data_IF_934854087219
#
_entry.id   IF_934854087219
#
_cell.length_a   1.000
_cell.length_b   1.000
_cell.length_c   1.000
_cell.angle_alpha   90.00
_cell.angle_beta   90.00
_cell.angle_gamma   90.00
#
_symmetry.space_group_name_H-M   'P 1'
#
loop_
_entity.id
_entity.type
_entity.pdbx_description
1 polymer ?
#
# COMPACT_ATOMS: atom_id res chain seq x y z
N UNK A 1 17.18 -15.81 -10.16
CA UNK A 1 15.92 -15.11 -10.72
C UNK A 1 15.07 -13.53 -10.85
N UNK A 2 15.37 -13.75 -11.83
CA UNK A 2 15.00 -11.72 -12.31
C UNK A 2 13.82 -11.35 -11.85
N UNK A 3 13.59 -10.51 -11.13
CA UNK A 3 12.48 -9.78 -10.32
C UNK A 3 11.45 -9.03 -11.67
N UNK A 4 11.36 -9.43 -12.77
CA UNK A 4 10.78 -8.88 -13.92
C UNK A 4 9.53 -8.15 -13.36
N UNK A 5 9.04 -6.91 -13.72
CA UNK A 5 7.61 -6.51 -13.38
C UNK A 5 6.73 -7.05 -14.18
N UNK A 6 6.03 -7.95 -13.40
CA UNK A 6 4.52 -8.43 -14.44
C UNK A 6 3.51 -7.84 -14.43
N UNK A 7 2.73 -7.89 -16.05
CA UNK A 7 1.01 -7.42 -15.40
C UNK A 7 0.12 -7.55 -14.56
N UNK A 8 -0.33 -6.47 -13.79
CA UNK A 8 -1.27 -7.38 -12.94
C UNK A 8 -3.02 -7.25 -13.25
N UNK A 9 -3.34 -7.05 -14.67
CA UNK A 9 -4.41 -7.05 -15.19
C UNK A 9 -4.99 -5.67 -15.10
N UNK A 10 -4.68 -4.96 -13.98
CA UNK A 10 -5.06 -3.51 -13.25
C UNK A 10 -4.82 -2.16 -13.98
N UNK A 11 -5.50 -1.62 -14.18
CA UNK A 11 -5.72 -0.01 -14.69
C UNK A 11 -5.14 1.00 -14.31
N UNK A 12 -4.18 1.24 -14.99
CA UNK A 12 -3.38 3.10 -14.03
C UNK A 12 -5.18 4.00 -13.70
N UNK A 13 -5.16 4.15 -13.10
CA UNK A 13 -5.36 5.43 -12.16
C UNK A 13 -5.54 6.63 -12.60
N UNK A 14 -4.66 7.21 -13.36
CA UNK A 14 -4.00 8.79 -13.97
C UNK A 14 -4.63 8.06 -15.36
N UNK A 15 -3.94 6.97 -16.69
CA UNK A 15 -3.72 7.03 -17.51
C UNK A 15 -4.55 5.65 -18.71
N UNK A 16 -4.93 5.61 -17.57
CA UNK A 16 -5.25 3.69 -18.02
C UNK A 16 -4.74 3.01 -19.00
N UNK A 17 -3.56 2.74 -18.45
CA UNK A 17 -2.59 1.85 -19.08
C UNK A 17 -2.03 0.69 -18.11
N UNK A 18 -1.57 -0.37 -18.78
CA UNK A 18 -1.93 -1.62 -17.48
C UNK A 18 -0.56 -1.62 -16.59
N UNK A 19 -0.67 -1.64 -15.93
CA UNK A 19 0.23 -1.56 -14.65
C UNK A 19 0.81 -2.88 -14.07
N UNK A 20 2.15 -3.19 -13.46
CA UNK A 20 3.21 -3.88 -13.54
C UNK A 20 3.18 -3.94 -11.88
N UNK A 21 3.18 -5.17 -11.72
CA UNK A 21 3.66 -5.32 -10.19
C UNK A 21 5.35 -5.23 -9.56
N UNK A 22 5.44 -4.30 -8.92
CA UNK A 22 6.91 -4.45 -8.27
C UNK A 22 7.22 -4.89 -7.01
N UNK A 23 6.35 -6.20 -6.47
CA UNK A 23 6.19 -6.73 -5.54
C UNK A 23 5.24 -6.38 -4.43
N UNK A 24 4.93 -6.40 -2.96
CA UNK A 24 5.08 -6.06 -1.72
C UNK A 24 5.56 -5.36 -0.81
N UNK A 25 4.73 -4.48 -0.50
CA UNK A 25 5.60 -3.76 0.99
C UNK A 25 4.57 -3.56 2.57
N UNK A 26 5.55 -3.49 3.26
CA UNK A 26 4.74 -3.38 4.19
C UNK A 26 4.79 -2.20 5.02
N UNK A 27 3.17 -1.39 4.94
CA UNK A 27 2.67 -0.02 5.37
C UNK A 27 2.06 -0.30 6.96
N UNK A 28 2.98 0.63 7.84
CA UNK A 28 2.88 1.00 8.84
C UNK A 28 1.07 1.54 8.84
N UNK A 29 0.22 1.64 9.55
CA UNK A 29 -1.25 1.93 9.48
C UNK A 29 -1.41 2.41 10.89
N UNK A 30 -1.86 3.37 11.35
CA UNK A 30 -1.75 3.92 12.88
C UNK A 30 -0.98 5.18 13.03
N UNK A 31 -0.89 5.95 13.85
CA UNK A 31 0.22 6.88 14.40
C UNK A 31 -0.54 8.26 14.92
N UNK A 32 -1.46 8.72 13.96
CA UNK A 32 -2.05 9.84 14.04
C UNK A 32 -2.60 10.83 15.09
N UNK A 33 -2.63 9.87 16.41
CA UNK A 33 -3.54 10.41 17.36
C UNK A 33 -2.86 11.07 18.63
N UNK A 34 -1.32 11.14 18.37
CA UNK A 34 -0.22 11.65 19.34
C UNK A 34 -0.79 12.35 20.67
N UNK A 35 -1.78 13.20 20.36
CA UNK A 35 -2.79 13.78 21.54
C UNK A 35 -3.24 12.93 22.66
N UNK A 36 -3.63 11.22 22.14
CA UNK A 36 -4.87 10.92 22.20
C UNK A 36 -3.58 9.88 23.57
N UNK A 37 -2.47 9.53 23.12
CA UNK A 37 -1.27 8.44 23.26
C UNK A 37 -1.27 9.39 25.22
N UNK A 38 -1.31 10.81 25.20
CA UNK A 38 -0.87 11.10 26.65
C UNK A 38 -2.46 10.81 27.73
N UNK A 39 -3.28 10.68 27.12
CA UNK A 39 -5.00 10.50 27.97
C UNK A 39 -5.40 8.79 28.08
N UNK A 40 -5.07 8.13 27.09
CA UNK A 40 -5.60 6.86 27.12
C UNK A 40 -4.21 5.71 27.55
N UNK A 41 -3.02 5.79 27.82
CA UNK A 41 -2.29 4.94 27.70
C UNK A 41 -2.14 3.73 26.63
N UNK A 42 -1.38 2.72 27.02
CA UNK A 42 -1.24 1.38 25.89
C UNK A 42 -2.39 0.92 25.14
N UNK A 43 -3.56 1.76 25.61
CA UNK A 43 -5.03 0.99 24.62
C UNK A 43 -4.83 2.40 23.16
N UNK A 44 -4.24 3.43 23.06
CA UNK A 44 -3.81 3.96 21.64
C UNK A 44 -2.90 2.65 20.73
N UNK A 45 -2.56 1.97 20.89
CA UNK A 45 -1.83 0.93 20.66
C UNK A 45 -2.81 0.05 19.77
N UNK A 46 -3.95 0.22 19.98
CA UNK A 46 -5.12 -0.73 19.33
C UNK A 46 -5.41 -1.01 17.74
N UNK A 47 -4.72 0.64 17.57
CA UNK A 47 -4.71 0.71 15.78
C UNK A 47 -2.94 1.10 15.28
N UNK A 48 -2.53 0.24 15.50
CA UNK A 48 -1.60 0.67 14.83
C UNK A 48 -1.04 -0.66 14.56
N UNK A 49 -1.11 -1.51 13.33
CA UNK A 49 -1.32 -2.77 12.13
C UNK A 49 -0.13 -2.19 11.59
N UNK A 50 0.22 -3.41 10.81
CA UNK A 50 1.08 -3.54 9.43
C UNK A 50 0.02 -3.49 8.16
N UNK A 51 0.16 -3.31 7.45
CA UNK A 51 -0.91 -3.65 6.04
C UNK A 51 0.05 -4.21 4.90
N UNK A 52 -0.04 -5.20 4.92
CA UNK A 52 0.90 -5.82 3.32
C UNK A 52 -0.14 -4.91 2.25
N UNK A 53 0.91 -4.51 0.92
CA UNK A 53 0.19 -3.57 0.13
C UNK A 53 1.05 -3.93 -0.76
N UNK A 54 0.42 -4.46 -2.71
CA UNK A 54 1.63 -4.83 -3.34
C UNK A 54 1.32 -2.87 -3.98
N UNK A 55 2.64 -3.04 -4.46
CA UNK A 55 3.03 -2.17 -5.23
C UNK A 55 3.12 -1.77 -7.17
N UNK A 56 2.70 -0.97 -7.47
CA UNK A 56 2.03 -1.42 -9.09
C UNK A 56 3.09 0.01 -9.70
N UNK A 57 3.56 -0.24 -10.92
CA UNK A 57 3.93 0.57 -11.31
C UNK A 57 3.49 0.97 -12.97
N UNK A 58 2.96 1.94 -13.13
CA UNK A 58 2.59 2.24 -14.83
C UNK A 58 3.75 2.64 -15.71
N UNK A 59 4.16 1.46 -16.65
CA UNK A 59 5.83 2.35 -17.90
C UNK A 59 5.13 3.17 -18.57
N UNK A 60 4.20 3.81 -18.93
CA UNK A 60 3.59 4.66 -19.84
C UNK A 60 3.59 6.17 -18.91
N UNK A 61 2.75 6.50 -18.10
CA UNK A 61 2.84 7.98 -17.33
C UNK A 61 3.85 7.46 -15.99
N UNK A 62 4.54 6.58 -15.90
CA UNK A 62 5.30 6.22 -14.55
C UNK A 62 4.75 6.85 -13.49
N UNK A 63 3.50 6.67 -13.41
CA UNK A 63 3.11 6.48 -11.99
C UNK A 63 3.02 5.39 -10.66
N UNK A 64 3.28 5.56 -9.78
CA UNK A 64 3.26 4.31 -8.60
C UNK A 64 2.18 4.26 -7.62
N UNK A 65 1.47 3.38 -7.83
CA UNK A 65 0.05 3.01 -7.15
C UNK A 65 -0.14 1.87 -6.22
N UNK A 66 -0.69 1.69 -5.36
CA UNK A 66 -0.70 0.87 -4.07
C UNK A 66 -2.20 0.15 -4.38
N UNK A 67 -2.17 -1.09 -4.39
CA UNK A 67 -3.25 -2.05 -3.90
C UNK A 67 -3.31 -2.65 -2.73
N UNK A 68 -4.55 -2.67 -2.33
CA UNK A 68 -4.91 -3.29 -0.95
C UNK A 68 -5.02 -4.26 -0.68
N UNK A 69 -4.72 -5.04 -0.32
CA UNK A 69 -5.67 -6.94 -0.24
C UNK A 69 -6.81 -6.74 -0.28
N UNK A 70 -7.38 -7.98 -0.92
CA UNK A 70 -9.30 -8.05 -0.87
C UNK A 70 -9.48 -8.44 0.72
N UNK A 71 -10.88 -7.82 0.67
CA UNK A 71 -11.25 -7.92 2.46
C UNK A 71 -11.97 -9.25 2.24
N UNK A 72 -11.35 -10.04 3.17
CA UNK A 72 -11.88 -11.13 3.34
C UNK A 72 -13.54 -10.99 4.53
#
# INVERSE_FOLDING_TARGET
>A
MSDEPQPTGESCLRCHGALHTLGETDLRTGGSRGAWKLIFGEWAELGEGTMRVELLACPRCRRLELKLPDRS
#
